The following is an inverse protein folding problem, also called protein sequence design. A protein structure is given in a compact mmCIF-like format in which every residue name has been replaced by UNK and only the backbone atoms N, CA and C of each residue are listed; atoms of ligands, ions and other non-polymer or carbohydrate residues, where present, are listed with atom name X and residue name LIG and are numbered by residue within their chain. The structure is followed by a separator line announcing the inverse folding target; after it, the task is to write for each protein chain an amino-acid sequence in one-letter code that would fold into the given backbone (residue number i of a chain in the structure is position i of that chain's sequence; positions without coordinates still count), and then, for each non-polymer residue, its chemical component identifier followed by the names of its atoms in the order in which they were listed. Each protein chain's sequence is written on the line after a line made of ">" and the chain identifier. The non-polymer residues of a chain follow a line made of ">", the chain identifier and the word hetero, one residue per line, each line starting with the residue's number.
data_IF_783117729831
#
_entry.id   IF_783117729831
#
_cell.length_a   1.000
_cell.length_b   1.000
_cell.length_c   1.000
_cell.angle_alpha   90.00
_cell.angle_beta   90.00
_cell.angle_gamma   90.00
#
_symmetry.space_group_name_H-M   'P 1'
#
loop_
_entity.id
_entity.type
_entity.pdbx_description
1 polymer ?
#
# COMPACT_ATOMS: atom_id res chain seq x y z
N UNK A 1 -25.72 20.75 -26.39
CA UNK A 1 -26.92 19.91 -24.35
C UNK A 1 -25.97 19.01 -24.12
N UNK A 2 -25.10 19.11 -23.06
CA UNK A 2 -25.10 18.01 -22.32
C UNK A 2 -26.03 16.44 -22.00
N UNK A 3 -25.35 15.61 -22.44
CA UNK A 3 -26.47 14.68 -22.05
C UNK A 3 -26.42 13.67 -20.47
N UNK A 4 -25.19 13.84 -19.80
CA UNK A 4 -24.29 13.80 -18.81
C UNK A 4 -23.97 14.49 -17.95
N UNK A 5 -23.66 14.41 -16.70
CA UNK A 5 -23.40 15.28 -15.75
C UNK A 5 -22.23 14.48 -14.79
N UNK A 6 -21.07 14.12 -14.57
CA UNK A 6 -20.53 13.59 -13.32
C UNK A 6 -19.88 14.19 -12.95
N UNK A 7 -19.89 14.15 -11.63
CA UNK A 7 -19.32 14.72 -10.23
C UNK A 7 -17.75 14.40 -9.77
N UNK A 8 -16.85 15.12 -10.11
CA UNK A 8 -15.90 14.28 -9.44
C UNK A 8 -15.06 13.61 -10.70
N UNK A 9 -13.62 14.72 -10.76
CA UNK A 9 -12.79 14.20 -12.29
C UNK A 9 -11.74 13.30 -11.59
N UNK A 10 -11.64 12.19 -10.39
CA UNK A 10 -10.69 11.07 -9.75
C UNK A 10 -11.58 10.26 -11.04
N UNK A 11 -10.48 9.22 -10.75
CA UNK A 11 -10.59 7.63 -11.50
C UNK A 11 -12.33 7.10 -11.56
N UNK A 12 -13.07 7.06 -10.44
CA UNK A 12 -14.54 6.69 -10.44
C UNK A 12 -15.18 7.48 -11.40
N UNK A 13 -15.18 8.56 -11.54
CA UNK A 13 -15.82 9.99 -12.01
C UNK A 13 -14.99 9.87 -13.59
N UNK A 14 -13.55 9.67 -13.78
CA UNK A 14 -13.21 9.35 -15.01
C UNK A 14 -13.61 8.50 -16.01
N UNK A 15 -13.46 7.07 -15.43
CA UNK A 15 -13.93 5.68 -15.84
C UNK A 15 -15.70 6.14 -16.47
N UNK A 16 -16.10 6.29 -15.48
CA UNK A 16 -17.54 6.56 -15.56
C UNK A 16 -17.82 7.35 -17.13
N UNK A 17 -17.32 8.73 -17.01
CA UNK A 17 -17.52 9.65 -17.70
C UNK A 17 -16.86 9.14 -19.39
N UNK A 18 -15.55 8.54 -19.39
CA UNK A 18 -15.33 7.51 -20.59
C UNK A 18 -16.36 6.46 -20.98
N UNK A 19 -16.87 5.61 -20.47
CA UNK A 19 -17.55 4.95 -20.68
C UNK A 19 -19.04 5.36 -21.34
N UNK A 20 -19.64 6.04 -20.65
CA UNK A 20 -20.60 6.77 -20.80
C UNK A 20 -20.34 7.83 -22.59
N UNK A 21 -19.27 8.32 -22.30
CA UNK A 21 -18.93 8.70 -24.16
C UNK A 21 -18.35 7.64 -25.34
N UNK A 22 -17.92 6.69 -24.76
CA UNK A 22 -17.28 6.13 -25.93
C UNK A 22 -18.58 4.62 -26.33
N UNK A 23 -19.11 4.22 -25.01
CA UNK A 23 -20.25 3.16 -25.03
C UNK A 23 -21.92 3.31 -25.51
N UNK A 24 -21.81 4.87 -25.04
CA UNK A 24 -23.12 5.47 -25.15
C UNK A 24 -23.26 6.40 -26.45
N UNK A 25 -22.02 7.20 -26.82
CA UNK A 25 -21.99 8.55 -27.30
C UNK A 25 -22.76 9.11 -27.28
N UNK A 26 -22.56 9.83 -25.56
CA UNK A 26 -22.99 10.96 -24.80
C UNK A 26 -21.88 12.07 -24.92
N UNK A 27 -22.68 13.17 -24.94
CA UNK A 27 -21.87 14.33 -24.48
C UNK A 27 -21.34 14.27 -23.17
N UNK A 28 -20.48 14.08 -22.60
CA UNK A 28 -20.62 13.92 -20.93
C UNK A 28 -19.68 15.66 -20.37
N UNK A 29 -20.45 16.17 -19.21
CA UNK A 29 -20.00 17.32 -18.81
C UNK A 29 -19.03 16.69 -17.34
N UNK A 30 -17.55 16.96 -17.51
CA UNK A 30 -17.22 16.36 -15.98
C UNK A 30 -17.05 17.43 -15.15
N UNK A 31 -17.44 17.79 -13.74
CA UNK A 31 -17.03 19.25 -12.84
C UNK A 31 -16.50 18.47 -11.88
N UNK A 32 -15.87 19.59 -11.37
CA UNK A 32 -14.82 19.16 -10.06
C UNK A 32 -14.63 20.27 -8.94
N UNK A 33 -14.49 20.02 -7.78
CA UNK A 33 -14.14 21.11 -6.76
C UNK A 33 -12.62 21.88 -7.09
N UNK A 34 -12.07 20.64 -6.90
CA UNK A 34 -10.60 21.13 -7.75
C UNK A 34 -10.36 21.44 -9.17
N UNK A 35 -9.35 22.64 -9.22
CA UNK A 35 -8.60 23.25 -10.13
C UNK A 35 -7.50 22.15 -11.11
N UNK A 36 -7.92 20.72 -10.42
CA UNK A 36 -7.08 19.82 -11.17
C UNK A 36 -7.69 18.59 -11.46
N UNK A 37 -7.45 17.59 -12.48
CA UNK A 37 -8.45 16.55 -12.73
C UNK A 37 -7.30 15.74 -12.37
N UNK A 38 -8.07 14.27 -11.75
CA UNK A 38 -7.06 12.77 -11.08
C UNK A 38 -7.65 12.90 -9.87
N UNK A 39 -8.35 13.46 -9.04
CA UNK A 39 -8.65 13.69 -7.67
C UNK A 39 -7.32 13.21 -6.84
N UNK A 40 -7.59 12.35 -5.75
CA UNK A 40 -6.34 12.20 -5.04
C UNK A 40 -5.70 11.56 -5.46
N UNK A 41 -4.99 10.77 -7.29
CA UNK A 41 -3.84 10.61 -7.87
C UNK A 41 -3.92 11.32 -8.54
N UNK A 42 -3.70 12.98 -8.16
CA UNK A 42 -2.77 13.92 -8.71
C UNK A 42 -1.20 13.94 -8.67
N UNK A 43 -0.82 14.11 -9.59
CA UNK A 43 1.09 13.92 -9.11
C UNK A 43 0.96 15.88 -9.94
N UNK A 44 2.01 16.56 -9.22
CA UNK A 44 2.42 17.94 -9.72
C UNK A 44 3.94 17.51 -9.49
N UNK A 45 4.64 18.99 -9.91
CA UNK A 45 5.90 19.24 -9.69
C UNK A 45 6.05 19.76 -8.49
N UNK A 46 7.12 19.92 -7.50
CA UNK A 46 7.49 20.94 -6.47
C UNK A 46 8.17 22.13 -7.09
N UNK A 47 8.41 22.48 -6.05
CA UNK A 47 9.34 24.08 -7.22
C UNK A 47 10.64 24.38 -7.40
N UNK A 48 11.58 22.66 -7.03
CA UNK A 48 12.14 22.15 -7.43
C UNK A 48 12.45 21.31 -8.73
N UNK A 49 11.14 21.37 -9.06
CA UNK A 49 10.59 20.33 -10.64
C UNK A 49 10.74 18.55 -10.04
N UNK A 50 10.62 18.62 -9.08
CA UNK A 50 10.80 17.45 -8.57
C UNK A 50 9.14 16.60 -8.50
N UNK A 51 8.54 15.75 -9.32
CA UNK A 51 7.22 15.23 -9.41
C UNK A 51 7.17 14.43 -8.34
N UNK A 52 5.94 14.60 -7.34
CA UNK A 52 5.37 14.76 -5.84
C UNK A 52 4.03 14.48 -5.92
N UNK A 53 3.66 13.29 -5.27
CA UNK A 53 2.07 12.64 -5.08
C UNK A 53 1.29 13.79 -4.16
N UNK A 54 0.66 14.96 -4.30
CA UNK A 54 -0.07 15.77 -4.05
C UNK A 54 -0.77 15.24 -2.87
N UNK A 55 -1.79 14.08 -2.41
CA UNK A 55 -2.55 13.69 -1.75
C UNK A 55 -1.71 12.06 -1.10
N UNK A 56 -0.36 12.27 -1.65
CA UNK A 56 -0.22 11.02 -0.42
C UNK A 56 0.19 9.68 -1.57
N UNK A 57 1.11 8.53 -1.27
CA UNK A 57 1.39 7.63 -2.24
C UNK A 57 0.25 6.92 -2.80
N UNK A 58 0.48 7.07 -3.96
CA UNK A 58 -1.12 5.91 -4.57
C UNK A 58 -0.19 5.57 -5.92
N UNK A 59 -0.40 3.97 -5.34
CA UNK A 59 0.84 2.80 -5.81
C UNK A 59 -0.60 2.06 -6.77
N UNK A 60 -0.45 2.20 -8.67
CA UNK A 60 -1.24 1.27 -8.61
C UNK A 60 -0.84 -0.42 -8.49
N UNK A 61 -2.46 -1.10 -8.01
CA UNK A 61 -2.25 -2.56 -7.83
C UNK A 61 -3.34 -3.20 -7.97
N UNK A 62 -3.31 -4.50 -8.96
CA UNK A 62 -4.51 -5.47 -9.17
C UNK A 62 -3.86 -7.04 -9.26
N UNK A 63 -4.84 -7.81 -8.85
CA UNK A 63 -5.05 -9.43 -9.01
C UNK A 63 -6.07 -9.34 -10.67
N UNK A 64 -6.30 -8.45 -10.85
CA UNK A 64 -7.66 -8.17 -12.28
C UNK A 64 -7.23 -7.68 -13.44
N UNK A 65 -6.91 -8.67 -14.18
CA UNK A 65 -6.72 -8.64 -15.25
C UNK A 65 -7.22 -7.33 -16.17
N UNK A 66 -8.73 -7.73 -16.56
CA UNK A 66 -9.30 -6.70 -17.42
C UNK A 66 -9.73 -5.29 -16.41
N UNK A 67 -9.00 -4.84 -15.38
CA UNK A 67 -8.28 -3.50 -15.06
C UNK A 67 -7.05 -2.90 -15.58
N UNK A 68 -6.14 -4.02 -15.43
CA UNK A 68 -5.09 -3.75 -16.04
C UNK A 68 -5.05 -3.39 -17.43
N UNK A 69 -5.63 -4.23 -18.16
CA UNK A 69 -5.82 -3.81 -19.72
C UNK A 69 -6.75 -2.83 -20.16
N UNK A 70 -7.40 -2.27 -19.06
CA UNK A 70 -8.28 -1.14 -19.29
C UNK A 70 -7.55 0.12 -19.21
N UNK A 71 -6.66 0.12 -17.63
CA UNK A 71 -5.85 1.07 -17.61
C UNK A 71 -4.71 1.46 -18.35
N UNK A 72 -4.38 0.27 -19.00
CA UNK A 72 -2.72 0.04 -19.66
C UNK A 72 -3.06 1.24 -21.29
N UNK A 73 -4.76 0.94 -21.74
CA UNK A 73 -4.90 2.22 -22.57
C UNK A 73 -4.50 3.19 -22.25
N UNK A 74 -4.32 4.03 -21.33
CA UNK A 74 -4.29 5.53 -21.24
C UNK A 74 -2.50 6.00 -20.38
N UNK A 75 -1.96 4.92 -20.36
CA UNK A 75 -0.61 5.10 -19.73
C UNK A 75 1.08 3.55 -19.74
N UNK A 76 1.96 4.09 -19.96
CA UNK A 76 2.79 3.33 -20.00
C UNK A 76 3.30 3.18 -18.25
N UNK A 77 3.16 1.50 -18.00
CA UNK A 77 3.53 1.27 -16.49
C UNK A 77 4.83 1.00 -16.49
N UNK A 78 4.91 2.14 -14.98
CA UNK A 78 6.84 1.56 -14.79
C UNK A 78 7.01 0.82 -13.31
N UNK A 79 7.23 -0.66 -13.51
CA UNK A 79 7.11 -1.67 -12.85
C UNK A 79 8.07 -1.17 -11.49
N UNK A 80 7.24 -1.01 -10.25
CA UNK A 80 7.99 -0.26 -9.24
C UNK A 80 7.69 -1.49 -8.16
N UNK A 81 8.46 -1.66 -7.28
CA UNK A 81 8.42 -2.29 -6.13
C UNK A 81 8.75 -1.78 -5.03
N UNK A 82 7.53 -2.23 -3.89
CA UNK A 82 7.38 -1.02 -2.93
C UNK A 82 8.30 -1.91 -1.70
N UNK A 83 9.08 -0.92 -0.99
CA UNK A 83 9.46 -1.18 -0.06
C UNK A 83 9.86 -0.53 0.95
N UNK A 84 9.25 -1.05 2.44
CA UNK A 84 8.95 -0.12 3.50
C UNK A 84 10.11 -0.47 4.22
N UNK A 85 10.81 0.67 4.75
CA UNK A 85 11.65 0.77 5.79
C UNK A 85 11.42 1.78 7.22
N UNK A 86 11.17 0.69 8.20
CA UNK A 86 10.83 1.46 9.63
C UNK A 86 12.16 1.47 10.26
N UNK A 87 12.34 2.75 10.57
CA UNK A 87 13.30 3.22 11.76
C UNK A 87 12.55 2.45 13.55
N UNK A 88 13.24 1.46 13.64
CA UNK A 88 13.18 0.81 15.14
C UNK A 88 14.63 0.90 15.80
N UNK A 89 14.35 1.84 17.18
CA UNK A 89 15.09 1.89 17.58
C UNK A 89 16.67 2.08 17.41
N UNK A 90 16.61 3.26 16.16
CA UNK A 90 17.90 3.52 15.53
C UNK A 90 18.23 2.64 14.16
N UNK A 91 17.93 1.55 13.79
CA UNK A 91 17.94 0.35 13.32
C UNK A 91 16.72 0.53 11.91
N UNK A 92 17.42 0.28 10.60
CA UNK A 92 15.92 0.38 9.24
C UNK A 92 16.10 -1.08 9.21
N UNK A 93 14.46 -1.20 9.39
CA UNK A 93 14.03 -2.81 9.59
C UNK A 93 12.86 -2.37 8.53
N UNK A 94 12.82 -4.16 7.50
CA UNK A 94 11.65 -4.19 6.42
C UNK A 94 10.13 -4.07 6.93
N UNK A 95 9.33 -3.19 7.00
CA UNK A 95 7.73 -3.47 7.03
C UNK A 95 6.85 -3.60 5.98
N UNK A 96 6.22 -4.82 6.20
CA UNK A 96 5.71 -5.73 7.81
C UNK A 96 6.79 -6.72 8.17
N UNK A 97 6.89 -6.59 9.55
CA UNK A 97 7.80 -8.02 10.07
C UNK A 97 7.32 -9.09 9.32
N UNK A 98 8.83 -9.60 8.81
CA UNK A 98 9.10 -10.61 7.70
C UNK A 98 10.49 -11.53 8.34
N UNK A 99 10.42 -12.88 7.67
CA UNK A 99 12.14 -13.68 8.08
C UNK A 99 12.94 -12.68 8.05
N UNK A 100 12.96 -11.47 7.12
CA UNK A 100 14.18 -10.74 6.89
C UNK A 100 14.10 -9.89 7.96
N UNK A 101 13.31 -9.35 8.43
CA UNK A 101 13.12 -8.77 9.70
C UNK A 101 13.57 -9.69 10.90
N UNK A 102 13.00 -10.37 10.77
CA UNK A 102 14.23 -11.64 12.23
C UNK A 102 15.09 -12.42 12.13
N UNK A 103 16.01 -11.62 11.28
CA UNK A 103 17.38 -12.16 10.85
C UNK A 103 18.14 -10.74 11.38
N UNK A 104 17.55 -9.68 10.76
CA UNK A 104 18.41 -8.58 11.02
C UNK A 104 18.28 -8.39 12.80
N UNK A 105 17.22 -8.59 13.35
CA UNK A 105 16.63 -8.56 14.65
C UNK A 105 17.44 -9.08 15.72
N UNK A 106 16.99 -10.65 15.53
CA UNK A 106 17.40 -11.53 16.35
C UNK A 106 19.09 -12.34 15.97
N UNK A 107 19.79 -12.00 14.71
CA UNK A 107 20.83 -12.25 14.15
C UNK A 107 21.17 -14.02 14.49
N UNK A 108 22.17 -14.51 15.59
CA UNK A 108 22.20 -15.66 15.41
C UNK A 108 21.18 -16.81 16.04
N UNK A 109 20.15 -16.31 16.43
CA UNK A 109 18.81 -16.93 16.93
C UNK A 109 18.27 -16.67 15.87
N UNK A 110 18.05 -15.95 14.70
CA UNK A 110 16.78 -16.17 13.47
C UNK A 110 16.27 -17.74 13.17
N UNK A 111 17.68 -18.25 12.93
CA UNK A 111 17.42 -19.55 12.00
C UNK A 111 16.44 -20.42 13.53
N UNK A 112 16.90 -20.69 14.65
CA UNK A 112 15.95 -21.09 15.17
C UNK A 112 14.40 -20.78 15.25
N UNK A 113 14.65 -19.42 15.77
CA UNK A 113 12.89 -18.82 15.73
C UNK A 113 12.31 -18.84 14.52
N UNK A 114 12.41 -18.93 13.07
CA UNK A 114 12.29 -19.24 12.03
C UNK A 114 11.79 -20.46 11.52
N UNK A 115 12.59 -21.64 12.23
CA UNK A 115 12.32 -22.80 12.70
C UNK A 115 10.94 -23.29 13.08
N UNK A 116 11.27 -22.57 14.32
CA UNK A 116 9.73 -22.74 15.57
C UNK A 116 8.59 -22.11 15.07
N UNK A 117 8.46 -20.88 13.93
CA UNK A 117 7.46 -20.47 13.42
C UNK A 117 6.85 -21.38 12.05
N UNK A 118 8.09 -21.95 11.53
CA UNK A 118 7.25 -22.88 10.34
C UNK A 118 6.68 -23.92 11.23
N UNK A 119 7.45 -24.62 12.11
CA UNK A 119 6.65 -25.61 12.63
C UNK A 119 5.44 -25.65 13.64
N UNK A 120 5.28 -24.53 13.65
CA UNK A 120 3.95 -24.43 14.48
C UNK A 120 3.15 -23.79 13.57
N UNK A 121 3.45 -23.08 12.81
CA UNK A 121 2.72 -22.18 12.08
C UNK A 121 1.99 -22.74 10.19
N UNK A 122 3.61 -22.99 9.79
CA UNK A 122 3.49 -23.75 8.59
C UNK A 122 4.12 -22.56 7.77
N UNK A 123 4.96 -22.97 6.81
CA UNK A 123 5.74 -22.04 5.88
C UNK A 123 4.81 -21.17 5.21
N UNK A 124 5.16 -19.87 5.09
CA UNK A 124 4.50 -18.76 4.12
C UNK A 124 3.53 -18.18 4.54
N UNK A 125 2.86 -19.06 5.99
CA UNK A 125 1.89 -18.52 6.92
C UNK A 125 2.15 -17.16 7.12
N UNK A 126 0.71 -16.75 7.50
CA UNK A 126 0.56 -14.93 8.00
C UNK A 126 -0.56 -15.23 9.41
N UNK A 127 0.48 -14.89 10.11
CA UNK A 127 0.31 -15.15 11.69
C UNK A 127 -0.16 -13.74 12.37
N UNK A 128 -1.70 -13.39 13.06
CA UNK A 128 -1.79 -12.66 13.84
C UNK A 128 -0.96 -11.87 14.97
N UNK A 129 -0.60 -11.01 14.72
CA UNK A 129 0.19 -10.83 16.11
C UNK A 129 -0.82 -11.20 17.34
N UNK A 130 -1.49 -11.19 17.67
CA UNK A 130 -2.49 -11.36 18.45
C UNK A 130 -2.75 -13.05 18.96
N UNK A 131 -2.12 -13.90 18.16
CA UNK A 131 -1.99 -15.28 18.35
C UNK A 131 -1.08 -15.12 19.12
N UNK A 132 0.02 -15.07 17.77
CA UNK A 132 1.51 -14.92 18.58
C UNK A 132 1.68 -14.73 20.16
N UNK A 133 1.27 -13.45 20.64
CA UNK A 133 0.89 -12.63 22.07
C UNK A 133 0.55 -14.02 23.09
N UNK A 134 -0.60 -14.95 22.29
CA UNK A 134 -0.93 -15.60 23.31
C UNK A 134 -0.88 -16.81 23.33
N UNK A 135 0.53 -17.47 22.35
CA UNK A 135 1.24 -18.52 21.99
C UNK A 135 1.52 -18.76 23.49
N UNK A 136 1.93 -20.48 23.75
CA UNK A 136 2.02 -20.85 25.14
C UNK A 136 3.20 -20.81 24.83
N UNK A 137 4.04 -20.91 24.07
CA UNK A 137 5.51 -20.80 23.65
C UNK A 137 6.30 -19.36 23.99
N UNK A 138 6.99 -19.36 24.99
CA UNK A 138 7.63 -17.88 25.17
C UNK A 138 8.44 -17.20 24.57
N UNK A 139 9.43 -17.90 23.95
CA UNK A 139 9.94 -17.20 22.40
C UNK A 139 9.13 -16.68 21.31
N UNK A 140 8.31 -17.32 20.85
CA UNK A 140 6.87 -16.68 20.14
C UNK A 140 6.25 -15.69 20.34
N UNK A 141 5.90 -15.51 22.01
CA UNK A 141 5.60 -14.47 22.51
C UNK A 141 6.76 -13.33 22.48
N UNK A 142 8.13 -13.52 22.26
CA UNK A 142 9.24 -12.75 22.35
C UNK A 142 9.13 -11.94 21.51
N UNK A 143 9.15 -12.71 19.89
CA UNK A 143 8.50 -11.78 18.33
C UNK A 143 7.47 -10.94 18.38
N UNK A 144 6.23 -11.38 19.32
CA UNK A 144 5.34 -10.88 18.76
C UNK A 144 5.49 -9.46 19.81
N UNK A 145 5.76 -9.43 20.91
CA UNK A 145 6.08 -8.51 22.17
C UNK A 145 7.03 -6.82 21.17
N UNK A 146 7.98 -7.84 20.53
CA UNK A 146 9.21 -6.86 19.71
C UNK A 146 7.68 -6.60 18.48
N UNK A 147 7.15 -7.08 17.46
CA UNK A 147 6.79 -6.57 16.26
C UNK A 147 5.58 -5.69 17.24
N UNK A 148 4.86 -5.98 18.44
CA UNK A 148 3.93 -4.84 18.56
C UNK A 148 4.23 -3.48 19.09
N UNK A 149 5.48 -3.78 20.12
CA UNK A 149 5.97 -2.65 20.20
C UNK A 149 6.52 -1.59 19.16
N UNK A 150 7.11 -2.35 18.07
CA UNK A 150 7.85 -1.48 16.86
C UNK A 150 6.29 -1.16 16.17
N UNK A 151 5.06 -1.59 16.20
CA UNK A 151 3.79 -0.88 15.46
C UNK A 151 3.31 0.20 15.84
N UNK A 152 3.61 0.03 17.03
CA UNK A 152 2.98 1.01 18.06
C UNK A 152 3.66 2.13 17.94
N UNK A 153 5.10 2.44 18.09
CA UNK A 153 5.72 3.34 17.59
C UNK A 153 5.86 4.07 16.32
N UNK A 154 5.10 3.64 15.44
CA UNK A 154 4.66 4.27 14.09
C UNK A 154 3.58 4.38 14.00
N UNK A 155 2.55 4.68 15.27
CA UNK A 155 1.15 4.93 14.95
C UNK A 155 1.12 5.99 16.05
N UNK A 156 2.20 6.74 16.46
CA UNK A 156 2.14 7.86 17.61
C UNK A 156 1.79 8.80 16.69
N UNK A 157 1.20 9.75 15.58
CA UNK A 157 1.13 10.91 14.82
C UNK A 157 1.61 11.84 16.10
N UNK A 158 2.30 12.63 15.55
CA UNK A 158 3.10 13.73 16.13
C UNK A 158 1.50 14.85 16.55
N UNK A 159 1.32 14.85 18.24
CA UNK A 159 -0.10 15.70 18.28
C UNK A 159 0.52 17.38 18.12
#
# INVERSE_FOLDING_TARGET
>A
MFDSIVIGSGFAGAVVARELAEKKGQQVLVIDARDHVGGNCYDKKDDYGILIHQYGPHIFHTNIDRVYEYLSRFTDWYEYRHEVVGNVYGRELPIPFNLNTLELVYGERAPHLEKLLIDNFGEGARVPILELMNHENEELQEIAQYVYAVSYTHLTLPT
#
